data_IF_423366259944
#
_entry.id   IF_423366259944
#
_cell.length_a   1.000
_cell.length_b   1.000
_cell.length_c   1.000
_cell.angle_alpha   90.00
_cell.angle_beta   90.00
_cell.angle_gamma   90.00
#
_symmetry.space_group_name_H-M   'P 1'
#
loop_
_entity.id
_entity.type
_entity.pdbx_description
1 polymer ?
#
# COMPACT_ATOMS: atom_id res chain seq x y z
N UNK A 1 -10.30 56.33 -27.52
CA UNK A 1 -9.27 56.16 -26.90
C UNK A 1 -10.39 54.53 -26.68
N UNK A 2 -10.09 53.39 -27.63
CA UNK A 2 -8.97 52.77 -27.93
C UNK A 2 -7.72 52.59 -26.01
N UNK A 3 -7.70 51.72 -25.42
CA UNK A 3 -7.41 49.92 -26.12
C UNK A 3 -8.30 49.36 -25.20
N UNK A 4 -8.05 48.07 -25.04
CA UNK A 4 -7.79 47.04 -25.53
C UNK A 4 -8.77 45.14 -25.81
N UNK A 5 -8.97 45.52 -26.79
CA UNK A 5 -9.70 43.56 -26.75
C UNK A 5 -8.46 42.70 -26.46
N UNK A 6 -9.32 41.49 -25.91
CA UNK A 6 -8.49 40.45 -25.85
C UNK A 6 -7.48 39.81 -24.76
N UNK A 7 -8.01 39.16 -23.59
CA UNK A 7 -7.63 38.36 -22.82
C UNK A 7 -8.48 37.11 -23.84
N UNK A 8 -8.00 36.59 -24.62
CA UNK A 8 -8.38 34.95 -25.00
C UNK A 8 -7.33 33.96 -24.13
N UNK A 9 -7.51 33.60 -23.17
CA UNK A 9 -6.82 32.42 -22.40
C UNK A 9 -7.74 31.34 -22.50
N UNK A 10 -6.90 30.32 -22.87
CA UNK A 10 -7.49 29.08 -23.13
C UNK A 10 -9.31 28.46 -22.03
N UNK A 11 -9.93 27.83 -22.47
CA UNK A 11 -10.86 27.05 -21.79
C UNK A 11 -10.02 25.73 -22.04
N UNK A 12 -9.26 25.46 -21.58
CA UNK A 12 -9.11 24.10 -21.25
C UNK A 12 -9.87 23.54 -20.86
N UNK A 13 -10.87 22.89 -21.21
CA UNK A 13 -11.87 21.50 -21.19
C UNK A 13 -11.04 20.62 -21.20
N UNK A 14 -10.26 20.07 -20.05
CA UNK A 14 -10.11 18.76 -20.01
C UNK A 14 -11.09 17.74 -20.35
N UNK A 15 -11.07 17.48 -21.40
CA UNK A 15 -12.18 16.16 -21.95
C UNK A 15 -12.09 15.17 -20.40
N UNK A 16 -12.68 15.50 -19.61
CA UNK A 16 -13.06 13.69 -18.84
C UNK A 16 -12.83 13.09 -20.12
N UNK A 17 -11.99 12.28 -20.21
CA UNK A 17 -11.55 10.74 -20.80
C UNK A 17 -12.61 10.05 -20.11
N UNK A 18 -13.66 9.79 -20.17
CA UNK A 18 -14.80 8.70 -19.70
C UNK A 18 -14.15 7.59 -20.67
N UNK A 19 -12.86 6.92 -19.94
CA UNK A 19 -12.75 5.63 -20.56
C UNK A 19 -13.48 4.52 -20.17
N UNK A 20 -14.59 4.41 -20.97
CA UNK A 20 -15.31 2.96 -20.80
C UNK A 20 -14.43 2.12 -20.28
N UNK A 21 -13.68 1.68 -18.92
CA UNK A 21 -13.15 0.42 -18.92
C UNK A 21 -13.94 -0.35 -18.62
N UNK A 22 -13.67 -1.41 -19.75
CA UNK A 22 -14.06 -2.89 -20.30
C UNK A 22 -14.15 -3.90 -18.79
N UNK A 23 -15.04 -4.33 -18.50
CA UNK A 23 -14.78 -5.37 -17.14
C UNK A 23 -13.54 -6.15 -17.91
N UNK A 24 -12.95 -7.12 -18.55
CA UNK A 24 -11.88 -7.12 -18.71
C UNK A 24 -10.86 -6.31 -18.20
N UNK A 25 -10.48 -5.02 -18.44
CA UNK A 25 -9.61 -3.91 -17.93
C UNK A 25 -10.06 -4.13 -16.59
N UNK A 26 -10.95 -3.88 -16.04
CA UNK A 26 -10.99 -3.71 -14.57
C UNK A 26 -10.85 -4.78 -13.42
N UNK A 27 -11.04 -6.45 -14.57
CA UNK A 27 -10.23 -7.73 -13.96
C UNK A 27 -9.24 -7.99 -13.91
N UNK A 28 -7.98 -6.97 -14.69
CA UNK A 28 -6.88 -7.19 -15.25
C UNK A 28 -6.33 -6.35 -13.82
N UNK A 29 -6.88 -5.04 -13.35
CA UNK A 29 -6.52 -4.11 -12.50
C UNK A 29 -6.51 -5.21 -11.11
N UNK A 30 -7.82 -6.08 -11.07
CA UNK A 30 -7.02 -6.81 -9.33
C UNK A 30 -6.53 -7.96 -9.69
N UNK A 31 -6.55 -8.76 -11.30
CA UNK A 31 -5.56 -9.79 -11.05
C UNK A 31 -3.94 -9.27 -10.47
N UNK A 32 -3.73 -7.99 -10.40
CA UNK A 32 -2.60 -7.70 -9.46
C UNK A 32 -2.75 -7.83 -8.00
N UNK A 33 -3.84 -8.77 -7.78
CA UNK A 33 -4.16 -9.39 -6.54
C UNK A 33 -2.76 -10.35 -6.32
N UNK A 34 -1.69 -10.01 -7.11
CA UNK A 34 -0.69 -10.41 -6.32
C UNK A 34 0.50 -11.31 -6.10
N UNK A 35 0.48 -12.11 -6.56
CA UNK A 35 1.25 -13.47 -6.39
C UNK A 35 2.05 -13.56 -4.74
N UNK A 36 1.02 -14.29 -4.22
CA UNK A 36 1.81 -14.64 -2.54
C UNK A 36 2.39 -15.78 -3.05
N UNK A 37 3.45 -15.41 -3.41
CA UNK A 37 4.69 -16.85 -3.15
C UNK A 37 5.88 -16.56 -2.09
N UNK A 38 6.13 -17.55 -1.30
CA UNK A 38 6.92 -17.73 -0.56
C UNK A 38 8.48 -16.69 -1.11
N UNK A 39 8.93 -15.74 0.28
CA UNK A 39 9.76 -14.92 0.02
C UNK A 39 9.45 -13.54 -0.50
N UNK A 40 8.39 -13.58 -1.00
CA UNK A 40 7.98 -12.14 -1.13
C UNK A 40 8.02 -11.27 0.18
N UNK A 41 8.39 -9.87 0.07
CA UNK A 41 8.26 -9.24 1.36
C UNK A 41 7.04 -8.16 1.13
N UNK A 42 5.79 -8.54 2.05
CA UNK A 42 4.95 -7.83 2.26
C UNK A 42 4.74 -6.72 3.05
N UNK A 43 3.94 -5.58 3.39
CA UNK A 43 4.04 -4.60 4.15
C UNK A 43 2.74 -5.07 5.05
N UNK A 44 2.21 -5.16 5.78
CA UNK A 44 1.16 -5.87 7.53
C UNK A 44 1.34 -4.65 8.45
N UNK A 45 0.02 -4.55 9.29
CA UNK A 45 0.04 -3.67 10.35
C UNK A 45 -0.03 -4.32 11.74
N UNK A 46 0.56 -3.85 12.68
CA UNK A 46 0.29 -5.18 13.92
C UNK A 46 -1.38 -4.59 14.18
N UNK A 47 -1.88 -6.00 14.59
CA UNK A 47 -3.16 -5.72 15.05
C UNK A 47 -3.38 -6.25 16.68
N UNK A 48 -2.57 -6.74 17.06
CA UNK A 48 -2.16 -7.29 18.45
C UNK A 48 -0.96 -7.54 18.60
N UNK A 49 -0.59 -7.38 19.99
CA UNK A 49 0.68 -6.99 20.67
C UNK A 49 0.67 -8.21 21.45
N UNK A 50 1.43 -9.09 22.09
CA UNK A 50 1.27 -9.96 23.05
C UNK A 50 2.91 -10.79 23.54
N UNK A 51 2.99 -11.18 24.53
CA UNK A 51 4.07 -11.49 25.26
C UNK A 51 5.11 -12.68 24.60
N UNK A 52 4.33 -13.09 23.68
CA UNK A 52 4.59 -14.19 23.05
C UNK A 52 4.98 -13.70 21.38
N UNK A 53 4.21 -13.13 20.45
CA UNK A 53 4.59 -12.34 19.32
C UNK A 53 3.85 -10.85 19.20
N UNK A 54 3.27 -10.79 17.58
CA UNK A 54 2.61 -10.13 16.99
C UNK A 54 1.25 -10.52 16.19
N UNK A 55 0.20 -9.94 16.15
CA UNK A 55 -0.96 -10.24 15.16
C UNK A 55 -0.65 -9.15 14.25
N UNK A 56 -0.62 -9.88 12.32
CA UNK A 56 0.16 -8.77 11.67
C UNK A 56 -1.04 -9.42 10.60
N UNK A 57 -1.43 -8.22 10.24
CA UNK A 57 -2.96 -8.01 9.09
C UNK A 57 -1.96 -7.71 7.89
N UNK A 58 -2.15 -8.51 7.03
CA UNK A 58 -1.35 -8.44 5.56
C UNK A 58 -2.21 -7.61 4.44
N UNK A 59 -3.73 -7.75 5.02
CA UNK A 59 -4.74 -6.83 3.74
C UNK A 59 -5.00 -8.21 3.45
N UNK A 60 -5.11 -9.24 3.43
CA UNK A 60 -5.49 -10.58 3.16
C UNK A 60 -6.75 -11.34 3.81
N UNK A 61 -7.03 -12.71 3.47
CA UNK A 61 -8.19 -13.19 4.40
C UNK A 61 -7.76 -13.64 5.73
N UNK A 62 -6.48 -13.98 5.92
CA UNK A 62 -6.12 -14.25 7.53
C UNK A 62 -4.63 -12.96 7.83
N UNK A 63 -4.65 -13.39 9.13
CA UNK A 63 -4.04 -12.43 9.69
C UNK A 63 -2.56 -13.88 10.16
N UNK A 64 -1.50 -12.59 10.26
CA UNK A 64 0.01 -13.69 10.27
C UNK A 64 0.14 -13.65 11.68
N UNK A 65 0.83 -14.59 12.33
CA UNK A 65 0.91 -14.72 13.76
C UNK A 65 3.26 -14.61 13.69
N UNK A 66 3.69 -13.09 14.03
CA UNK A 66 4.86 -13.15 14.16
C UNK A 66 5.47 -13.32 15.70
N UNK A 67 6.28 -14.22 15.83
CA UNK A 67 6.88 -14.24 17.46
C UNK A 67 8.28 -13.52 17.08
N UNK A 68 8.27 -13.69 19.00
CA UNK A 68 9.23 -12.44 19.58
C UNK A 68 10.41 -13.20 18.46
N UNK A 69 10.66 -14.62 18.56
CA UNK A 69 12.20 -14.66 18.25
C UNK A 69 12.63 -14.78 17.11
N UNK A 70 11.75 -14.47 16.02
CA UNK A 70 12.05 -13.88 14.81
C UNK A 70 12.01 -12.38 14.74
N UNK A 71 11.32 -11.84 15.55
CA UNK A 71 12.15 -10.46 15.34
C UNK A 71 13.41 -10.26 16.27
N UNK A 72 14.39 -10.64 15.44
CA UNK A 72 16.13 -10.05 15.68
C UNK A 72 16.50 -9.91 14.00
N UNK A 73 17.21 -8.82 14.51
CA UNK A 73 17.63 -8.00 13.34
C UNK A 73 18.64 -8.27 12.72
N UNK A 74 18.62 -9.47 11.80
CA UNK A 74 19.98 -9.62 11.19
C UNK A 74 19.71 -9.02 9.74
N UNK A 75 20.70 -7.88 9.09
CA UNK A 75 20.99 -7.14 8.78
C UNK A 75 20.84 -5.65 8.77
N UNK A 76 21.46 -4.91 8.90
CA UNK A 76 21.98 -3.77 8.78
C UNK A 76 20.89 -2.11 9.49
N UNK A 77 20.17 -1.99 9.80
CA UNK A 77 19.75 -0.80 10.49
C UNK A 77 19.61 -0.78 11.77
N UNK A 78 19.47 0.20 12.51
CA UNK A 78 19.42 0.66 13.86
C UNK A 78 18.60 -0.19 14.86
N UNK A 79 18.89 -0.30 16.26
CA UNK A 79 17.71 -1.01 17.42
C UNK A 79 16.36 -0.57 16.94
N UNK A 80 15.23 -1.29 15.80
CA UNK A 80 13.71 -0.72 15.97
C UNK A 80 13.32 -0.83 17.08
N UNK A 81 12.79 -0.57 17.73
CA UNK A 81 12.17 -0.34 18.93
C UNK A 81 10.74 -1.68 18.85
N UNK A 82 10.58 -2.66 19.86
CA UNK A 82 9.24 -3.55 19.36
C UNK A 82 8.21 -2.09 18.81
N UNK A 83 7.22 -3.37 17.98
CA UNK A 83 6.45 -2.37 17.53
C UNK A 83 5.33 -2.42 18.14
N UNK A 84 4.45 -1.57 18.25
CA UNK A 84 2.66 -1.43 19.20
C UNK A 84 2.00 -1.81 17.94
N UNK A 85 0.81 -1.64 18.71
CA UNK A 85 -0.59 -1.99 17.89
C UNK A 85 -0.87 -0.48 16.79
N UNK A 86 -1.10 -0.99 15.74
CA UNK A 86 -1.35 0.16 14.61
C UNK A 86 0.18 0.33 14.00
N UNK A 87 1.27 -0.32 14.34
CA UNK A 87 2.89 -0.04 13.63
C UNK A 87 2.82 -0.90 12.23
N UNK A 88 3.54 -0.56 11.23
CA UNK A 88 3.91 -1.60 9.80
C UNK A 88 4.81 -1.93 10.52
N UNK A 89 4.74 -3.13 9.74
CA UNK A 89 6.17 -4.18 9.76
C UNK A 89 5.74 -4.50 8.27
N UNK A 90 7.18 -5.29 7.94
CA UNK A 90 7.64 -6.03 6.85
C UNK A 90 7.81 -7.31 6.63
N UNK A 91 6.77 -8.56 6.55
CA UNK A 91 7.18 -9.79 6.40
C UNK A 91 7.27 -10.45 5.44
N UNK A 92 8.38 -11.84 5.55
CA UNK A 92 8.25 -12.71 4.16
C UNK A 92 8.06 -14.18 3.79
#
# INVERSE_FOLDING_TARGET
MVDELRTEDGLETHAAQEKEETMEEMMQQFDVMGDFHRGKILEGTIVDAREDGWLVDVGYKCEGFLPRKEWTHKVLVEEAPEPENGAKVKVQ
#
